data_IF_325283508082
#
_entry.id   IF_325283508082
#
_cell.length_a   1.000
_cell.length_b   1.000
_cell.length_c   1.000
_cell.angle_alpha   90.00
_cell.angle_beta   90.00
_cell.angle_gamma   90.00
#
_symmetry.space_group_name_H-M   'P 1'
#
loop_
_entity.id
_entity.type
_entity.pdbx_description
1 polymer ?
#
# COMPACT_ATOMS: atom_id res chain seq x y z
N UNK A 1 -12.28 -6.57 7.50
CA UNK A 1 -10.97 -6.16 7.74
C UNK A 1 -10.87 -5.29 6.20
N UNK A 2 -9.65 -4.52 5.96
CA UNK A 2 -8.79 -3.82 5.14
C UNK A 2 -7.72 -4.97 4.59
N UNK A 3 -7.58 -5.22 3.43
CA UNK A 3 -6.06 -5.82 2.80
C UNK A 3 -5.58 -4.75 1.78
N UNK A 4 -3.78 -5.28 2.06
CA UNK A 4 -3.46 -4.39 1.13
C UNK A 4 -2.77 -5.05 -0.24
N UNK A 5 -3.07 -5.03 -1.39
CA UNK A 5 -2.96 -5.70 -2.38
C UNK A 5 -1.24 -5.02 -2.79
N UNK A 6 -0.17 -6.06 -2.95
CA UNK A 6 0.98 -5.84 -2.99
C UNK A 6 1.70 -6.49 -4.08
N UNK A 7 2.91 -6.09 -4.44
CA UNK A 7 3.30 -7.28 -5.42
C UNK A 7 3.62 -8.43 -4.55
N UNK A 8 4.27 -10.05 -5.21
CA UNK A 8 4.57 -10.81 -4.91
C UNK A 8 5.72 -11.10 -5.03
N UNK A 9 6.78 -10.40 -6.07
CA UNK A 9 7.86 -10.64 -6.53
C UNK A 9 8.62 -8.70 -5.83
N UNK A 10 9.79 -9.19 -6.37
CA UNK A 10 10.22 -7.90 -5.89
C UNK A 10 10.70 -6.79 -7.14
N UNK A 11 10.33 -5.35 -6.45
CA UNK A 11 10.34 -5.00 -7.55
C UNK A 11 11.63 -3.98 -7.77
N UNK A 12 11.56 -3.87 -9.30
CA UNK A 12 12.66 -3.52 -9.75
C UNK A 12 13.04 -1.84 -9.34
N UNK A 13 14.30 -1.53 -9.63
CA UNK A 13 14.25 0.20 -9.06
C UNK A 13 14.57 0.95 -11.08
N UNK A 14 13.68 1.71 -11.23
CA UNK A 14 13.55 2.15 -11.84
C UNK A 14 11.97 2.15 -12.32
N UNK A 15 11.29 1.02 -12.27
CA UNK A 15 9.98 0.54 -12.09
C UNK A 15 8.98 1.04 -11.28
N UNK A 16 7.62 1.25 -11.31
CA UNK A 16 6.26 1.65 -10.64
C UNK A 16 5.69 0.56 -10.00
N UNK A 17 5.86 0.97 -9.05
CA UNK A 17 4.99 0.47 -8.05
C UNK A 17 3.85 0.64 -7.27
N UNK A 18 2.92 -0.06 -7.35
CA UNK A 18 1.63 0.35 -7.48
C UNK A 18 0.58 0.06 -6.35
N UNK A 19 0.40 0.17 -5.57
CA UNK A 19 -0.29 -0.37 -4.28
C UNK A 19 -2.04 -0.26 -4.16
N UNK A 20 -2.64 -1.22 -3.75
CA UNK A 20 -4.07 -0.79 -3.19
C UNK A 20 -4.43 -1.16 -2.10
N UNK A 21 -5.55 -0.73 -1.66
CA UNK A 21 -6.01 -1.19 -0.06
C UNK A 21 -7.83 -1.20 -0.39
N UNK A 22 -8.29 -2.03 -0.41
CA UNK A 22 -9.33 -3.23 -0.55
C UNK A 22 -9.93 -3.54 0.66
N UNK A 23 -11.58 -3.52 0.54
CA UNK A 23 -12.53 -3.91 1.28
C UNK A 23 -12.02 -5.82 1.04
N UNK A 24 -12.62 -6.47 2.16
CA UNK A 24 -11.92 -7.94 2.19
C UNK A 24 -13.05 -8.62 1.11
N UNK A 25 -14.09 -7.86 1.31
CA UNK A 25 -15.48 -8.54 0.17
C UNK A 25 -15.81 -7.54 -0.89
N UNK A 26 -16.05 -6.32 -0.59
CA UNK A 26 -16.56 -5.52 -1.77
C UNK A 26 -16.18 -4.08 -1.69
N UNK A 27 -15.06 -3.56 -2.18
CA UNK A 27 -14.57 -2.28 -2.07
C UNK A 27 -15.60 -1.24 -2.63
N UNK A 28 -16.35 -0.10 -1.82
CA UNK A 28 -17.32 0.87 -2.19
C UNK A 28 -16.60 2.05 -3.26
N UNK A 29 -17.18 2.63 -4.20
CA UNK A 29 -16.67 3.56 -4.85
C UNK A 29 -15.94 4.82 -4.06
N UNK A 30 -16.53 4.90 -3.24
CA UNK A 30 -15.91 5.88 -1.98
C UNK A 30 -15.18 5.18 -1.12
N UNK A 31 -14.48 4.41 -0.90
CA UNK A 31 -13.45 3.94 -0.14
C UNK A 31 -12.39 4.81 0.16
N UNK A 32 -12.00 4.82 1.27
CA UNK A 32 -10.58 6.08 0.95
C UNK A 32 -9.84 5.41 2.47
N UNK A 33 -8.63 4.80 1.88
CA UNK A 33 -7.87 4.80 3.08
C UNK A 33 -6.51 5.22 3.83
N UNK A 34 -5.56 5.62 4.15
CA UNK A 34 -4.32 5.66 4.67
C UNK A 34 -3.38 4.39 4.04
N UNK A 35 -2.16 5.12 3.41
CA UNK A 35 -1.35 4.10 3.43
C UNK A 35 -0.02 4.79 4.05
N UNK A 36 0.89 3.31 4.86
CA UNK A 36 1.99 3.67 5.71
C UNK A 36 3.00 2.86 5.08
N UNK A 37 4.08 3.32 5.55
CA UNK A 37 5.66 2.33 5.07
C UNK A 37 6.57 2.79 6.58
N UNK A 38 6.54 2.06 7.15
CA UNK A 38 7.82 1.78 8.26
C UNK A 38 6.84 2.38 9.36
N UNK A 39 5.39 2.26 9.54
CA UNK A 39 4.93 3.48 10.66
C UNK A 39 4.77 4.69 10.11
N UNK A 40 5.55 5.00 9.43
CA UNK A 40 5.53 6.60 8.39
C UNK A 40 3.96 6.52 7.23
N UNK A 41 2.84 7.45 7.99
CA UNK A 41 2.02 7.94 6.91
C UNK A 41 2.39 8.39 5.47
N UNK A 42 2.46 7.98 4.08
CA UNK A 42 2.53 8.24 2.84
C UNK A 42 1.81 9.15 2.29
N UNK A 43 0.50 8.60 2.46
CA UNK A 43 -0.52 8.75 1.39
C UNK A 43 -1.74 8.89 2.21
N UNK A 44 -2.55 9.68 2.43
CA UNK A 44 -4.05 9.70 3.22
C UNK A 44 -5.01 9.86 2.59
N UNK A 45 -6.12 9.34 2.37
CA UNK A 45 -7.73 9.27 1.98
C UNK A 45 -7.90 8.77 0.78
N UNK A 46 -6.85 8.07 -0.16
CA UNK A 46 -7.21 7.47 -1.66
C UNK A 46 -7.28 6.16 -1.65
N UNK A 47 -7.42 5.64 -2.93
CA UNK A 47 -7.51 3.77 -2.43
C UNK A 47 -6.41 3.21 -3.36
N UNK A 48 -5.76 4.46 -4.20
CA UNK A 48 -4.43 3.94 -4.56
C UNK A 48 -3.57 4.92 -4.06
N UNK A 49 -1.85 4.25 -4.36
CA UNK A 49 -0.94 4.60 -4.29
C UNK A 49 -0.21 3.64 -5.20
N UNK A 50 0.90 5.49 -5.94
CA UNK A 50 1.04 4.71 -7.07
C UNK A 50 3.00 5.32 -6.76
N UNK A 51 3.95 4.63 -7.01
CA UNK A 51 5.39 5.43 -6.84
C UNK A 51 5.57 5.10 -8.34
N UNK A 52 6.07 5.94 -9.23
CA UNK A 52 6.76 5.98 -10.44
C UNK A 52 8.28 5.45 -11.05
N UNK A 53 8.60 5.90 -10.02
CA UNK A 53 10.05 5.47 -9.91
C UNK A 53 10.58 5.07 -8.88
N UNK A 54 10.48 3.98 -8.81
CA UNK A 54 11.00 2.77 -7.70
C UNK A 54 12.42 3.06 -7.64
N UNK A 55 13.19 3.31 -6.19
CA UNK A 55 14.30 3.20 -5.58
C UNK A 55 14.29 2.29 -4.54
N UNK A 56 15.64 2.12 -3.91
CA UNK A 56 15.98 1.25 -3.26
C UNK A 56 15.51 1.99 -1.64
N UNK A 57 15.47 3.40 -1.60
CA UNK A 57 14.27 3.58 -0.03
C UNK A 57 13.11 3.48 -0.06
N UNK A 58 12.88 3.10 -1.41
CA UNK A 58 11.43 2.52 -1.03
C UNK A 58 11.03 1.08 -0.70
N UNK A 59 11.64 0.08 -0.26
CA UNK A 59 11.96 -1.11 0.23
C UNK A 59 11.67 -0.56 2.04
N UNK A 60 10.50 -1.84 2.16
CA UNK A 60 10.00 -1.39 3.58
C UNK A 60 9.04 -2.43 4.10
N UNK A 61 8.25 -1.91 5.39
CA UNK A 61 6.85 -2.73 5.24
C UNK A 61 5.90 -1.83 4.79
N UNK A 62 4.78 -1.77 4.49
CA UNK A 62 3.81 -1.40 3.92
C UNK A 62 2.53 -1.79 4.22
N UNK A 63 1.86 -1.24 4.43
CA UNK A 63 0.00 -1.24 5.05
C UNK A 63 -1.08 -0.16 5.09
N UNK A 64 -2.39 -0.41 4.56
CA UNK A 64 -3.26 0.42 4.51
C UNK A 64 -4.36 0.56 6.22
N UNK A 65 -4.46 1.91 6.24
CA UNK A 65 -5.42 1.59 7.30
C UNK A 65 -7.11 2.60 7.00
N UNK A 66 -7.80 1.83 7.32
CA UNK A 66 -9.01 2.75 7.28
C UNK A 66 -10.04 2.78 8.43
N UNK A 67 -10.72 4.36 9.18
CA UNK A 67 -10.98 4.44 9.92
C UNK A 67 -12.01 3.82 10.92
N UNK A 68 -12.32 2.87 10.20
CA UNK A 68 -13.52 2.32 10.80
C UNK A 68 -13.13 0.53 10.98
N UNK A 69 -12.22 0.10 9.98
CA UNK A 69 -12.20 -1.03 9.74
C UNK A 69 -10.25 -1.99 10.74
N UNK A 70 -9.67 -0.51 10.97
CA UNK A 70 -8.71 -0.89 11.07
C UNK A 70 -7.07 -1.09 9.98
N UNK A 71 -6.33 -1.35 10.34
CA UNK A 71 -4.99 -2.29 9.67
C UNK A 71 -5.23 -3.12 8.85
N UNK A 72 -4.88 -3.25 7.65
CA UNK A 72 -4.41 -4.14 6.93
C UNK A 72 -3.36 -4.78 7.65
N UNK A 73 -2.85 -6.29 7.29
CA UNK A 73 -1.76 -7.14 7.73
C UNK A 73 -0.46 -6.19 6.94
N UNK A 74 0.74 -6.38 7.57
CA UNK A 74 1.93 -5.69 7.25
C UNK A 74 2.47 -5.91 5.54
N UNK A 75 2.85 -5.82 4.60
CA UNK A 75 3.56 -6.56 3.75
C UNK A 75 4.84 -5.71 3.18
N UNK A 76 6.10 -6.92 3.22
CA UNK A 76 7.27 -6.44 2.73
C UNK A 76 7.32 -6.26 1.20
N UNK A 77 7.31 -5.30 0.86
CA UNK A 77 7.72 -4.80 -0.46
C UNK A 77 9.37 -4.94 -0.51
N UNK A 78 10.30 -5.91 -1.37
CA UNK A 78 11.31 -5.92 -1.45
C UNK A 78 11.88 -4.93 -3.14
N UNK A 79 12.64 -4.24 -2.97
CA UNK A 79 13.36 -3.97 -4.16
C UNK A 79 14.53 -4.12 -4.90
N UNK A 80 14.85 -4.42 -6.26
CA UNK A 80 16.29 -4.93 -6.75
C UNK A 80 16.35 -4.14 -7.59
#
# INVERSE_FOLDING_TARGET
DVILESPVHPVTEGDTLTLHCLYQHTTPPNFRADFYKDESLIQSQTTEMIISTVSKSHEGFYYCKHTERGESPKSWISVT
#
